data_IF_416012994896
#
_entry.id   IF_416012994896
#
_cell.length_a   1.000
_cell.length_b   1.000
_cell.length_c   1.000
_cell.angle_alpha   90.00
_cell.angle_beta   90.00
_cell.angle_gamma   90.00
#
_symmetry.space_group_name_H-M   'P 1'
#
loop_
_entity.id
_entity.type
_entity.pdbx_description
1 polymer ?
#
# COMPACT_ATOMS: atom_id res chain seq x y z
N UNK A 1 -14.69 -3.81 24.26
CA UNK A 1 -13.72 -3.79 23.69
C UNK A 1 -13.59 -3.45 21.53
N UNK A 2 -14.65 -2.77 21.62
CA UNK A 2 -14.39 -2.48 20.01
C UNK A 2 -14.85 -0.97 19.83
N UNK A 3 -14.62 -0.26 18.63
CA UNK A 3 -15.28 0.90 18.66
C UNK A 3 -16.14 0.75 16.93
N UNK A 4 -17.18 1.93 16.78
CA UNK A 4 -18.09 1.80 15.71
C UNK A 4 -17.11 2.68 14.79
N UNK A 5 -16.88 3.33 13.67
CA UNK A 5 -16.63 3.65 12.72
C UNK A 5 -17.17 3.67 11.02
N UNK A 6 -16.81 4.59 10.04
CA UNK A 6 -16.77 4.78 8.74
C UNK A 6 -15.95 4.44 8.05
N UNK A 7 -16.45 4.46 6.70
CA UNK A 7 -14.69 3.59 6.11
C UNK A 7 -15.75 3.98 4.39
N UNK A 8 -15.06 4.83 3.30
CA UNK A 8 -15.27 5.01 2.00
C UNK A 8 -16.17 4.04 1.42
N UNK A 9 -17.00 3.81 0.48
CA UNK A 9 -17.26 3.34 -0.37
C UNK A 9 -16.36 2.80 -1.76
N UNK A 10 -15.69 1.51 -1.46
CA UNK A 10 -14.44 1.29 -2.49
C UNK A 10 -15.21 0.63 -3.81
N UNK A 11 -16.43 0.82 -4.24
CA UNK A 11 -16.82 0.43 -5.66
C UNK A 11 -16.92 -0.91 -5.47
N UNK A 12 -16.31 -2.00 -6.44
CA UNK A 12 -16.75 -3.45 -6.98
C UNK A 12 -15.67 -4.30 -6.38
N UNK A 13 -15.61 -5.58 -5.23
CA UNK A 13 -14.83 -6.36 -4.71
C UNK A 13 -13.58 -6.51 -6.12
N UNK A 14 -14.08 -6.70 -7.08
CA UNK A 14 -13.19 -7.00 -8.09
C UNK A 14 -11.98 -6.15 -8.64
N UNK A 15 -12.32 -4.75 -8.28
CA UNK A 15 -11.41 -3.87 -8.51
C UNK A 15 -10.20 -3.58 -7.30
N UNK A 16 -10.91 -3.87 -6.12
CA UNK A 16 -9.74 -4.17 -5.44
C UNK A 16 -8.90 -5.09 -5.06
N UNK A 17 -9.89 -6.74 -5.15
CA UNK A 17 -8.93 -7.74 -5.33
C UNK A 17 -8.16 -7.45 -6.78
N UNK A 18 -8.16 -6.54 -8.25
CA UNK A 18 -7.26 -6.59 -9.14
C UNK A 18 -6.24 -5.52 -8.94
N UNK A 19 -6.08 -4.32 -7.69
CA UNK A 19 -5.10 -3.90 -7.10
C UNK A 19 -4.27 -4.45 -6.55
N UNK A 20 -4.78 -5.10 -5.69
CA UNK A 20 -4.14 -6.13 -4.58
C UNK A 20 -3.19 -7.36 -5.06
N UNK A 21 -4.02 -7.98 -6.36
CA UNK A 21 -3.05 -8.92 -6.87
C UNK A 21 -2.17 -8.35 -7.57
N UNK A 22 -2.01 -7.26 -8.25
CA UNK A 22 -1.17 -6.32 -8.97
C UNK A 22 0.32 -5.71 -8.02
N UNK A 23 -0.14 -5.65 -6.92
CA UNK A 23 1.10 -5.12 -5.62
C UNK A 23 1.52 -6.09 -5.27
N UNK A 24 1.47 -7.53 -4.97
CA UNK A 24 1.62 -8.97 -4.87
C UNK A 24 2.47 -9.28 -5.70
N UNK A 25 1.73 -9.18 -7.24
CA UNK A 25 2.86 -9.75 -8.29
C UNK A 25 4.03 -8.80 -8.36
N UNK A 26 4.36 -7.23 -8.27
CA UNK A 26 4.99 -6.42 -8.51
C UNK A 26 6.08 -6.69 -7.34
N UNK A 27 5.58 -7.06 -5.86
CA UNK A 27 6.68 -7.32 -4.86
C UNK A 27 7.19 -8.66 -5.14
N UNK A 28 6.70 -9.49 -5.35
CA UNK A 28 7.26 -10.98 -6.14
C UNK A 28 7.99 -10.87 -7.14
N UNK A 29 8.08 -9.65 -8.13
CA UNK A 29 9.24 -9.47 -9.45
C UNK A 29 10.37 -9.15 -8.50
N UNK A 30 10.21 -7.90 -7.93
CA UNK A 30 11.34 -7.46 -7.16
C UNK A 30 12.45 -8.70 -6.70
N UNK A 31 11.43 -9.55 -5.97
CA UNK A 31 11.90 -10.47 -4.80
C UNK A 31 12.67 -11.73 -5.79
N UNK A 32 12.15 -11.27 -7.25
CA UNK A 32 12.44 -12.33 -8.28
C UNK A 32 11.82 -14.04 -7.60
N UNK A 33 11.01 -13.73 -7.28
CA UNK A 33 9.67 -14.97 -6.69
C UNK A 33 8.54 -15.47 -7.61
N UNK A 34 8.72 -16.45 -8.28
CA UNK A 34 7.25 -17.20 -9.56
C UNK A 34 6.51 -17.45 -8.42
N UNK A 35 6.51 -18.06 -7.19
CA UNK A 35 5.66 -18.98 -6.53
C UNK A 35 5.29 -18.06 -4.95
N UNK A 36 4.45 -18.50 -4.03
CA UNK A 36 4.45 -17.87 -2.76
C UNK A 36 5.50 -18.30 -1.95
N UNK A 37 5.89 -19.83 -2.27
CA UNK A 37 6.93 -19.97 -1.13
C UNK A 37 8.61 -19.81 -1.62
N UNK A 38 8.79 -19.39 -2.85
CA UNK A 38 9.81 -19.05 -3.26
C UNK A 38 9.63 -17.52 -2.83
N UNK A 39 8.82 -16.55 -2.67
CA UNK A 39 8.61 -15.45 -1.72
C UNK A 39 9.40 -15.47 -0.11
N UNK A 40 8.46 -16.60 0.38
CA UNK A 40 8.44 -16.95 1.82
C UNK A 40 9.98 -17.11 2.06
N UNK A 41 11.03 -17.92 0.98
CA UNK A 41 11.96 -18.30 1.41
C UNK A 41 13.24 -16.90 0.80
N UNK A 42 12.84 -16.59 0.01
CA UNK A 42 14.09 -15.38 -0.63
C UNK A 42 14.05 -13.79 -0.04
N UNK A 43 12.94 -13.46 0.18
CA UNK A 43 12.55 -12.50 0.77
C UNK A 43 13.33 -12.03 2.01
N UNK A 44 13.56 -10.97 1.79
CA UNK A 44 14.23 -9.83 3.02
C UNK A 44 14.12 -8.76 3.57
N UNK A 45 14.08 -8.82 4.54
CA UNK A 45 13.99 -7.29 5.83
C UNK A 45 14.44 -6.64 6.15
N UNK A 46 14.40 -5.32 6.12
CA UNK A 46 15.33 -4.26 6.56
C UNK A 46 14.40 -3.93 7.57
N UNK A 47 15.14 -3.08 8.72
CA UNK A 47 14.34 -2.00 9.75
C UNK A 47 14.86 -1.09 9.18
N UNK A 48 13.87 -0.23 9.34
CA UNK A 48 14.04 1.00 8.95
C UNK A 48 13.15 2.35 10.06
N UNK A 49 13.86 3.55 9.75
CA UNK A 49 13.65 4.70 10.96
C UNK A 49 12.18 5.14 10.25
N UNK A 50 11.01 5.92 11.42
CA UNK A 50 10.13 6.84 10.95
C UNK A 50 10.48 7.50 10.02
N UNK A 51 11.48 8.76 9.55
CA UNK A 51 11.60 9.34 8.78
C UNK A 51 11.76 8.61 7.05
N UNK A 52 12.60 7.04 7.25
CA UNK A 52 12.25 6.62 5.92
C UNK A 52 10.98 5.75 5.92
N UNK A 53 9.83 5.88 6.63
CA UNK A 53 8.70 5.68 5.97
C UNK A 53 8.18 6.90 5.61
N UNK A 54 8.13 8.11 6.06
CA UNK A 54 7.78 9.04 5.45
C UNK A 54 8.43 9.87 3.88
N UNK A 55 9.71 9.05 3.42
CA UNK A 55 10.71 9.09 2.40
C UNK A 55 9.91 8.40 1.25
N UNK A 56 9.75 6.62 2.10
CA UNK A 56 8.76 6.05 1.31
C UNK A 56 7.54 6.11 0.77
N UNK A 57 6.93 6.84 1.31
CA UNK A 57 5.47 7.52 0.68
C UNK A 57 5.46 8.73 -0.44
N UNK A 58 4.86 8.64 -0.66
CA UNK A 58 4.84 9.98 -1.87
C UNK A 58 4.88 11.41 -0.83
N UNK A 59 5.32 12.17 -0.75
CA UNK A 59 5.75 13.62 -0.26
C UNK A 59 6.71 14.54 -1.14
N UNK A 60 6.51 15.33 -1.09
CA UNK A 60 6.45 17.02 -1.81
C UNK A 60 6.25 17.50 -3.07
N UNK A 61 4.97 16.62 -3.11
CA UNK A 61 3.92 17.01 -4.45
C UNK A 61 2.80 16.84 -3.88
N UNK A 62 1.86 17.85 -5.03
CA UNK A 62 0.78 17.89 -5.27
C UNK A 62 -0.27 16.45 -5.91
N UNK A 63 -0.76 15.58 -5.47
CA UNK A 63 -1.81 14.59 -5.57
C UNK A 63 -3.01 14.98 -6.57
N UNK A 64 -2.92 15.68 -7.43
CA UNK A 64 -4.37 16.26 -8.42
C UNK A 64 -5.11 15.35 -8.79
N UNK A 65 -4.56 13.85 -8.42
CA UNK A 65 -5.95 12.89 -9.07
C UNK A 65 -5.50 11.29 -8.19
N UNK A 66 -6.84 11.20 -6.99
CA UNK A 66 -6.56 9.98 -6.51
C UNK A 66 -6.36 8.47 -7.47
N UNK A 67 -4.89 7.76 -6.75
CA UNK A 67 -4.77 6.57 -7.80
C UNK A 67 -5.52 5.22 -7.07
N UNK A 68 -5.79 4.39 -7.59
CA UNK A 68 -6.87 3.25 -7.37
C UNK A 68 -6.05 2.16 -6.20
N UNK A 69 -4.63 2.44 -6.12
CA UNK A 69 -4.50 1.47 -5.28
C UNK A 69 -3.62 1.96 -4.05
N UNK A 70 -3.59 3.59 -3.77
CA UNK A 70 -2.82 4.31 -3.27
C UNK A 70 -4.07 5.58 -2.13
N UNK A 71 -4.11 5.31 -0.62
CA UNK A 71 -4.70 6.11 0.04
C UNK A 71 -4.08 6.43 1.19
N UNK A 72 -3.46 7.42 1.56
CA UNK A 72 -2.47 7.64 3.10
C UNK A 72 -3.45 8.73 3.78
N UNK A 73 -2.68 8.41 5.21
CA UNK A 73 -3.10 9.03 6.04
C UNK A 73 -2.35 10.58 5.77
N UNK A 74 -0.97 10.23 5.69
CA UNK A 74 -0.45 11.29 5.34
C UNK A 74 -0.89 12.35 4.35
N UNK A 75 -1.55 12.16 3.23
CA UNK A 75 -2.61 12.98 2.25
C UNK A 75 -3.42 13.57 3.15
N UNK A 76 -4.40 13.58 4.20
CA UNK A 76 -5.52 13.99 4.72
C UNK A 76 -4.41 14.95 5.72
N UNK A 77 -5.13 16.43 4.99
CA UNK A 77 -4.95 17.80 5.69
C UNK A 77 -5.12 17.73 7.04
N UNK A 78 -4.17 17.95 8.20
CA UNK A 78 -4.58 17.66 9.45
C UNK A 78 -5.93 18.94 10.01
N UNK A 79 -6.35 19.71 9.12
CA UNK A 79 -7.11 20.59 8.80
C UNK A 79 -8.90 20.64 8.22
N UNK A 80 -9.07 19.10 8.42
CA UNK A 80 -10.13 18.35 8.30
C UNK A 80 -10.03 16.79 8.84
#
# INVERSE_FOLDING_TARGET
EGIEGRVPYKGALSDTIHQLLGGIRSGMGYVGARTIPELQQRARFMRITGAAIRESHVHDVWITKEPPNYSSEYLRNPEE
#
